data_IF_520541264026
#
_entry.id   IF_520541264026
#
_cell.length_a   1.000
_cell.length_b   1.000
_cell.length_c   1.000
_cell.angle_alpha   90.00
_cell.angle_beta   90.00
_cell.angle_gamma   90.00
#
_symmetry.space_group_name_H-M   'P 1'
#
loop_
_entity.id
_entity.type
_entity.pdbx_description
1 polymer ?
#
# COMPACT_ATOMS: atom_id res chain seq x y z
N UNK A 1 -35.81 31.32 -3.13
CA UNK A 1 -34.40 30.96 -2.14
C UNK A 1 -34.23 29.45 -2.21
N UNK A 2 -32.95 29.47 -2.86
CA UNK A 2 -32.30 28.03 -2.98
C UNK A 2 -32.28 27.03 -2.04
N UNK A 3 -32.48 25.74 -2.30
CA UNK A 3 -32.68 24.58 -1.08
C UNK A 3 -30.74 24.69 -1.14
N UNK A 4 -30.46 24.76 -0.01
CA UNK A 4 -29.09 24.40 0.57
C UNK A 4 -28.90 23.32 0.87
N UNK A 5 -28.39 22.42 0.34
CA UNK A 5 -28.47 20.84 0.92
C UNK A 5 -26.51 20.93 1.86
N UNK A 6 -27.16 20.43 2.96
CA UNK A 6 -26.48 19.88 3.98
C UNK A 6 -26.01 18.54 3.99
N UNK A 7 -24.42 18.48 3.70
CA UNK A 7 -23.72 17.41 3.44
C UNK A 7 -22.59 17.44 4.36
N UNK A 8 -22.39 16.79 5.59
CA UNK A 8 -21.31 16.63 6.60
C UNK A 8 -21.69 15.81 7.54
N UNK A 9 -21.25 15.95 8.75
CA UNK A 9 -21.31 15.53 10.29
C UNK A 9 -21.81 16.77 11.24
N UNK A 10 -22.67 16.34 11.54
CA UNK A 10 -23.24 16.99 13.12
C UNK A 10 -23.51 16.01 14.07
N UNK A 11 -22.54 16.39 14.99
CA UNK A 11 -22.73 15.31 15.97
C UNK A 11 -22.07 14.02 15.79
N UNK A 12 -23.19 13.29 16.32
CA UNK A 12 -23.19 11.81 15.79
C UNK A 12 -24.59 11.39 14.06
N UNK A 13 -24.59 12.26 13.66
CA UNK A 13 -24.89 12.05 12.79
C UNK A 13 -24.84 12.42 11.33
N UNK A 14 -24.47 11.89 10.76
CA UNK A 14 -23.78 11.84 9.22
C UNK A 14 -24.55 12.38 8.25
N UNK A 15 -24.75 12.97 7.47
CA UNK A 15 -25.70 13.56 6.26
C UNK A 15 -24.83 13.59 4.93
N UNK A 16 -25.66 12.68 4.11
CA UNK A 16 -25.17 12.09 2.92
C UNK A 16 -25.99 11.66 1.77
N UNK A 17 -25.80 12.22 0.23
CA UNK A 17 -26.30 12.09 -1.16
C UNK A 17 -26.47 10.44 -0.90
N UNK A 18 -27.31 10.12 -1.64
CA UNK A 18 -27.48 8.52 -2.14
C UNK A 18 -28.22 8.28 -3.17
N UNK A 19 -28.53 7.38 -4.08
CA UNK A 19 -29.61 7.55 -5.17
C UNK A 19 -31.00 7.47 -4.89
N UNK A 20 -31.39 7.57 -3.41
CA UNK A 20 -32.66 7.70 -3.21
C UNK A 20 -33.02 9.63 -2.75
N UNK A 21 -31.86 10.15 -2.80
CA UNK A 21 -32.09 11.94 -2.05
C UNK A 21 -31.22 11.49 -0.52
N UNK A 22 -30.98 12.96 0.04
CA UNK A 22 -30.46 13.29 0.95
C UNK A 22 -30.62 12.36 2.38
N UNK A 23 -29.46 11.41 3.01
CA UNK A 23 -29.80 10.39 3.75
C UNK A 23 -29.28 11.12 5.17
N UNK A 24 -29.71 10.90 6.16
CA UNK A 24 -28.68 10.71 7.13
C UNK A 24 -28.84 9.65 8.36
N UNK A 25 -27.52 9.63 8.67
CA UNK A 25 -27.15 7.91 9.87
C UNK A 25 -26.60 8.79 10.70
N UNK A 26 -27.16 7.96 12.10
CA UNK A 26 -26.48 7.77 13.18
C UNK A 26 -24.81 7.51 12.73
N UNK A 27 -24.41 7.44 13.59
CA UNK A 27 -22.88 6.83 13.48
C UNK A 27 -22.86 5.46 14.25
N UNK A 28 -23.22 4.43 13.37
CA UNK A 28 -23.38 2.87 14.03
C UNK A 28 -21.47 2.57 14.35
N UNK A 29 -20.68 3.39 14.69
CA UNK A 29 -19.45 2.38 14.96
C UNK A 29 -19.07 3.22 16.08
N UNK A 30 -17.88 2.30 17.11
CA UNK A 30 -17.04 2.56 17.88
C UNK A 30 -16.23 3.27 17.89
N UNK A 31 -15.95 4.38 18.74
CA UNK A 31 -15.76 5.82 19.00
C UNK A 31 -14.26 5.18 19.11
N UNK A 32 -13.48 6.51 17.61
CA UNK A 32 -12.11 6.41 17.80
C UNK A 32 -11.54 6.42 18.84
N UNK A 33 -11.53 7.34 19.96
CA UNK A 33 -11.00 6.61 21.61
C UNK A 33 -11.22 5.13 21.90
N UNK A 34 -11.97 4.65 21.98
CA UNK A 34 -12.35 2.95 21.59
C UNK A 34 -11.68 2.60 21.24
N UNK A 35 -11.49 2.66 20.12
CA UNK A 35 -9.89 1.54 19.21
C UNK A 35 -8.87 2.00 19.90
N UNK A 36 -8.51 2.63 20.14
CA UNK A 36 -7.30 3.13 19.79
C UNK A 36 -7.14 2.93 21.73
N UNK A 37 -8.10 2.78 22.53
CA UNK A 37 -7.50 2.47 24.22
C UNK A 37 -8.29 1.06 24.82
N UNK A 38 -9.35 0.71 23.95
CA UNK A 38 -9.64 -0.72 24.58
C UNK A 38 -8.85 -1.85 23.96
N UNK A 39 -8.80 -2.51 25.14
CA UNK A 39 -8.18 -3.83 25.40
C UNK A 39 -8.75 -4.49 23.60
N UNK A 40 -10.02 -4.75 23.82
CA UNK A 40 -10.66 -5.32 22.87
C UNK A 40 -9.75 -5.31 21.78
N UNK A 41 -10.12 -4.19 21.28
CA UNK A 41 -8.91 -3.42 19.74
C UNK A 41 -7.35 -3.69 20.19
N UNK A 42 -7.24 -4.07 20.59
CA UNK A 42 -5.50 -4.69 20.56
C UNK A 42 -4.65 -5.02 19.35
N UNK A 43 -5.30 -6.17 18.86
CA UNK A 43 -5.20 -7.62 18.23
C UNK A 43 -5.21 -6.22 16.87
N UNK A 44 -7.01 -5.42 16.55
CA UNK A 44 -6.71 -4.50 15.67
C UNK A 44 -5.45 -3.51 15.58
N UNK A 45 -5.34 -3.02 16.59
CA UNK A 45 -3.94 -2.05 16.44
C UNK A 45 -2.67 -2.59 16.18
N UNK A 46 -2.25 -3.60 16.24
CA UNK A 46 -1.75 -4.68 15.89
C UNK A 46 -0.97 -4.90 14.18
N UNK A 47 -2.25 -5.17 13.95
CA UNK A 47 -2.50 -5.56 12.54
C UNK A 47 -2.48 -4.49 11.28
N UNK A 48 -3.42 -3.11 11.88
CA UNK A 48 -3.68 -1.52 11.64
C UNK A 48 -1.84 -1.30 11.32
N UNK A 49 -1.32 -1.61 12.33
CA UNK A 49 0.65 -1.35 12.45
C UNK A 49 1.46 -2.17 11.59
N UNK A 50 0.77 -3.13 11.17
CA UNK A 50 1.86 -3.76 10.63
C UNK A 50 1.59 -3.41 9.05
N UNK A 51 -0.18 -3.08 8.94
CA UNK A 51 -0.53 -2.87 7.49
C UNK A 51 0.09 -1.21 6.85
N UNK A 52 0.34 -0.86 7.85
CA UNK A 52 0.86 0.88 7.89
C UNK A 52 2.07 0.63 7.05
N UNK A 53 2.98 -0.28 7.97
CA UNK A 53 4.11 -0.42 7.94
C UNK A 53 4.33 -1.30 6.51
N UNK A 54 3.66 -2.02 6.06
CA UNK A 54 3.78 -2.73 4.60
C UNK A 54 3.16 -1.62 3.44
N UNK A 55 2.42 -1.06 3.91
CA UNK A 55 1.61 -0.05 2.46
C UNK A 55 3.24 1.19 2.84
N UNK A 56 3.97 1.22 3.72
CA UNK A 56 5.04 2.68 3.73
C UNK A 56 6.06 1.79 2.92
N UNK A 57 6.43 0.72 3.06
CA UNK A 57 7.54 -0.10 2.73
C UNK A 57 7.43 -0.63 1.03
N UNK A 58 5.94 -0.89 0.94
CA UNK A 58 5.65 -0.95 -0.54
C UNK A 58 5.59 0.49 -1.93
N UNK A 59 5.48 1.81 -0.72
CA UNK A 59 5.80 2.86 -1.48
C UNK A 59 7.07 2.97 -1.60
N UNK A 60 8.22 3.28 -0.62
CA UNK A 60 9.87 3.30 -0.99
C UNK A 60 10.21 1.88 -1.82
N UNK A 61 9.60 1.01 -2.13
CA UNK A 61 9.80 0.32 -3.06
C UNK A 61 9.54 0.63 -4.43
N UNK A 62 8.30 0.76 -4.59
CA UNK A 62 8.13 2.29 -5.75
C UNK A 62 8.51 3.25 -6.39
N UNK A 63 9.25 4.31 -5.24
CA UNK A 63 10.09 5.28 -5.44
C UNK A 63 11.20 4.52 -5.76
N UNK A 64 11.48 4.29 -5.21
CA UNK A 64 13.22 3.09 -5.46
C UNK A 64 12.87 2.56 -7.63
N UNK A 65 11.77 2.15 -7.95
CA UNK A 65 11.83 1.71 -9.05
C UNK A 65 11.05 2.43 -10.16
N UNK A 66 10.62 3.63 -9.62
CA UNK A 66 9.71 4.61 -10.43
C UNK A 66 10.27 4.89 -11.61
N UNK A 67 11.53 4.87 -12.18
CA UNK A 67 12.13 5.34 -13.04
C UNK A 67 12.01 4.25 -14.21
N UNK A 68 11.73 2.85 -13.77
CA UNK A 68 11.53 1.38 -14.38
C UNK A 68 10.02 0.92 -14.46
N UNK A 69 8.75 1.47 -13.55
CA UNK A 69 7.82 1.38 -13.50
C UNK A 69 6.95 2.16 -14.04
N UNK A 70 7.26 3.43 -14.45
CA UNK A 70 6.69 4.32 -15.09
C UNK A 70 5.52 4.38 -16.20
N UNK A 71 5.85 3.31 -17.20
CA UNK A 71 4.79 2.91 -17.82
C UNK A 71 3.55 1.73 -17.65
N UNK A 72 3.83 1.30 -16.18
CA UNK A 72 2.79 0.63 -15.68
C UNK A 72 1.60 0.83 -15.83
N UNK A 73 0.54 0.34 -16.33
CA UNK A 73 -1.04 0.58 -16.60
C UNK A 73 -1.50 -0.74 -15.30
N UNK A 74 -1.34 -0.61 -13.80
CA UNK A 74 -2.02 -1.74 -13.60
C UNK A 74 -2.30 -1.14 -12.24
N UNK A 75 -3.98 -0.85 -11.93
CA UNK A 75 -4.80 -0.22 -11.06
C UNK A 75 -4.08 -1.05 -9.61
N UNK A 76 -4.24 -2.39 -9.48
CA UNK A 76 -4.51 -3.74 -8.64
C UNK A 76 -3.01 -3.53 -8.44
N UNK A 77 -2.14 -2.71 -8.70
CA UNK A 77 -0.13 -3.14 -8.72
C UNK A 77 -0.07 -2.97 -6.94
N UNK A 78 -0.39 -1.97 -6.38
CA UNK A 78 -0.37 -1.11 -5.17
C UNK A 78 -1.15 -1.89 -3.98
N UNK A 79 -1.99 -2.82 -4.31
CA UNK A 79 -2.88 -3.36 -3.20
C UNK A 79 -1.86 -5.29 -3.31
N UNK A 80 -1.60 -5.08 -4.88
CA UNK A 80 -1.07 -6.81 -4.62
C UNK A 80 0.24 -6.69 -4.27
N UNK A 81 1.33 -5.49 -4.94
CA UNK A 81 2.03 -5.14 -3.41
C UNK A 81 2.73 -4.86 -2.01
N UNK A 82 1.40 -4.41 -1.46
CA UNK A 82 1.10 -4.05 0.09
C UNK A 82 0.81 -5.55 0.40
N UNK A 83 -0.14 -6.50 -0.45
CA UNK A 83 -0.62 -8.08 0.18
C UNK A 83 1.01 -9.29 0.39
N UNK A 84 1.34 -8.45 -0.77
CA UNK A 84 2.88 -9.53 -0.55
C UNK A 84 4.29 -8.89 0.43
N UNK A 85 4.16 -7.66 0.37
CA UNK A 85 4.88 -7.11 2.15
C UNK A 85 4.40 -7.39 3.07
N UNK A 86 2.94 -7.42 3.29
CA UNK A 86 2.19 -8.05 4.57
C UNK A 86 2.82 -9.62 4.49
N UNK A 87 3.06 -10.45 3.71
CA UNK A 87 3.77 -12.35 4.07
C UNK A 87 5.00 -11.97 4.31
N UNK A 88 5.91 -10.64 3.72
CA UNK A 88 7.28 -10.36 4.07
C UNK A 88 7.44 -9.91 5.46
N UNK A 89 6.34 -9.19 5.99
CA UNK A 89 5.87 -8.82 7.40
C UNK A 89 6.06 -9.55 8.31
N UNK A 90 4.95 -10.92 8.12
CA UNK A 90 4.73 -12.42 8.38
C UNK A 90 5.62 -12.97 9.05
N UNK A 91 6.37 -13.18 8.49
CA UNK A 91 7.92 -13.73 8.10
C UNK A 91 8.88 -13.27 9.03
N UNK A 92 8.99 -12.49 9.51
CA UNK A 92 9.62 -11.88 10.48
C UNK A 92 9.17 -12.61 12.10
N UNK A 93 10.65 -13.53 12.50
CA UNK A 93 9.95 -14.26 13.75
C UNK A 93 10.97 -13.46 14.93
N UNK A 94 11.59 -12.26 14.74
CA UNK A 94 12.11 -12.04 15.49
C UNK A 94 11.39 -11.15 16.60
N UNK A 95 10.94 -10.14 15.68
CA UNK A 95 9.91 -9.31 15.95
C UNK A 95 8.68 -9.56 16.59
N UNK A 96 8.31 -9.11 17.61
CA UNK A 96 6.86 -8.98 18.64
C UNK A 96 5.77 -8.84 17.28
N UNK A 97 4.54 -9.54 17.36
CA UNK A 97 3.58 -8.54 16.89
C UNK A 97 3.37 -7.57 16.83
N UNK A 98 2.73 -7.11 16.10
CA UNK A 98 2.53 -5.35 16.01
C UNK A 98 3.85 -3.98 15.68
N UNK A 99 4.88 -4.94 15.38
CA UNK A 99 6.41 -4.62 15.64
C UNK A 99 6.80 -5.00 15.05
N UNK A 100 6.93 -6.34 14.49
CA UNK A 100 7.45 -6.44 13.26
C UNK A 100 7.78 -5.72 11.64
N UNK A 101 8.86 -5.75 10.85
CA UNK A 101 9.06 -5.07 10.35
C UNK A 101 10.05 -5.54 8.77
N UNK A 102 10.11 -4.95 7.55
CA UNK A 102 10.10 -5.71 6.55
C UNK A 102 11.71 -5.90 6.54
N UNK A 103 12.63 -5.54 6.95
CA UNK A 103 14.20 -5.87 6.82
C UNK A 103 14.49 -6.76 7.26
N UNK A 104 14.13 -7.11 8.81
CA UNK A 104 14.22 -8.44 9.05
C UNK A 104 13.49 -9.68 8.37
N UNK A 105 12.65 -9.41 7.83
CA UNK A 105 11.75 -10.02 6.46
C UNK A 105 12.26 -10.37 5.70
N UNK A 106 11.94 -11.94 4.86
CA UNK A 106 12.33 -12.28 3.78
C UNK A 106 12.22 -11.76 2.87
N UNK A 107 13.22 -10.95 2.41
CA UNK A 107 12.94 -9.93 1.17
C UNK A 107 12.61 -10.83 -0.30
N UNK A 108 13.58 -12.10 -0.14
CA UNK A 108 13.18 -13.10 -1.17
C UNK A 108 11.43 -13.56 -1.44
N UNK A 109 10.51 -13.25 -0.48
CA UNK A 109 9.44 -13.33 -0.83
C UNK A 109 8.60 -12.52 -1.58
N UNK A 110 9.03 -11.19 -2.22
CA UNK A 110 8.97 -10.47 -3.27
C UNK A 110 9.37 -11.40 -4.60
N UNK A 111 10.78 -11.85 -4.44
CA UNK A 111 11.19 -12.39 -5.96
C UNK A 111 9.88 -12.80 -6.70
N UNK A 112 9.66 -12.50 -8.04
CA UNK A 112 8.94 -13.09 -9.16
C UNK A 112 7.58 -11.98 -8.79
N UNK A 113 7.59 -10.98 -8.20
CA UNK A 113 6.11 -9.99 -8.16
C UNK A 113 6.34 -9.52 -9.35
N UNK A 114 5.37 -9.48 -9.98
CA UNK A 114 4.86 -8.65 -11.42
C UNK A 114 3.83 -7.44 -11.07
N UNK A 115 4.64 -6.78 -11.34
CA UNK A 115 4.28 -4.99 -11.34
C UNK A 115 3.17 -4.60 -12.60
N UNK A 116 3.06 -5.40 -13.06
CA UNK A 116 2.18 -5.18 -14.04
C UNK A 116 1.42 -7.00 -14.17
N UNK A 117 0.41 -7.04 -13.78
CA UNK A 117 -0.52 -8.20 -13.87
C UNK A 117 -0.72 -9.02 -15.55
N UNK A 118 -1.42 -7.92 -16.42
CA UNK A 118 -1.34 -7.94 -17.36
C UNK A 118 -0.32 -7.94 -18.72
N UNK A 119 0.62 -7.81 -18.57
CA UNK A 119 2.24 -7.50 -18.61
C UNK A 119 3.57 -8.10 -18.22
N UNK A 120 3.63 -9.37 -17.95
CA UNK A 120 4.80 -9.29 -16.78
C UNK A 120 6.09 -8.81 -17.53
N UNK A 121 6.79 -8.23 -16.16
CA UNK A 121 8.30 -7.91 -16.65
C UNK A 121 9.58 -9.05 -17.05
N UNK A 122 9.30 -10.15 -16.68
CA UNK A 122 9.92 -11.04 -17.83
C UNK A 122 9.80 -11.02 -19.39
N UNK A 123 8.79 -10.75 -20.11
CA UNK A 123 8.48 -10.40 -21.28
C UNK A 123 8.31 -8.50 -21.55
N UNK A 124 8.47 -7.55 -20.79
CA UNK A 124 8.60 -6.03 -20.85
C UNK A 124 9.30 -5.36 -20.72
N UNK A 125 10.56 -5.98 -19.88
CA UNK A 125 11.65 -5.67 -19.30
C UNK A 125 12.96 -5.91 -21.09
N UNK A 126 12.67 -4.73 -21.81
CA UNK A 126 13.95 -4.85 -22.88
C UNK A 126 14.49 -3.75 -21.91
N UNK A 127 15.62 -4.04 -21.31
CA UNK A 127 17.04 -3.59 -21.29
C UNK A 127 17.97 -3.84 -22.22
N UNK A 128 17.85 -2.74 -22.68
CA UNK A 128 18.64 -2.47 -24.08
C UNK A 128 20.47 -2.78 -23.36
N UNK A 129 21.26 -3.80 -23.78
CA UNK A 129 22.32 -4.09 -23.51
C UNK A 129 23.00 -2.64 -23.34
N UNK A 130 23.22 -2.25 -22.51
CA UNK A 130 24.71 -1.37 -22.33
C UNK A 130 25.40 -1.70 -23.17
N UNK A 131 25.92 -1.24 -24.08
CA UNK A 131 27.04 -1.27 -25.04
C UNK A 131 28.14 -1.25 -24.25
N UNK A 132 29.09 -2.30 -24.48
CA UNK A 132 30.60 -2.63 -23.23
C UNK A 132 30.81 -1.34 -23.74
N UNK A 133 31.40 -0.43 -22.51
CA UNK A 133 32.00 0.77 -22.40
C UNK A 133 33.38 0.88 -23.14
N UNK A 134 32.89 1.30 -24.04
CA UNK A 134 34.83 1.52 -24.79
C UNK A 134 35.40 2.36 -24.04
N UNK A 135 36.08 2.09 -22.91
CA UNK A 135 37.22 3.42 -22.34
C UNK A 135 38.13 3.57 -23.98
N UNK A 136 37.84 5.34 -23.68
CA UNK A 136 38.93 5.91 -24.88
C UNK A 136 40.28 5.94 -24.84
N UNK A 137 41.25 4.77 -24.99
CA UNK A 137 42.43 4.67 -24.07
C UNK A 137 43.08 3.19 -24.91
N UNK A 138 43.26 2.67 -25.68
CA UNK A 138 44.19 1.59 -26.76
C UNK A 138 43.84 2.12 -28.20
N UNK A 139 44.76 3.31 -28.35
CA UNK A 139 45.39 3.41 -29.11
C UNK A 139 46.88 3.04 -29.15
N UNK A 140 47.48 2.03 -29.50
CA UNK A 140 48.92 1.85 -29.79
C UNK A 140 49.47 0.28 -30.37
#
# INVERSE_FOLDING_TARGET
>A
MGKQAVEGTIGNMAFYKSKNGYMARMKTGVSDHRILNDPVNARTRENMAEFSRAGKAGKQLRIALAGSIQQVKDSGMTARLTREMMKVLKADVTSTRGQRNVIDGEAELLQGFEFNAASPLATTLFAPATAPVQWPGNGG
#
